data_IF_026505625110
#
_entry.id   IF_026505625110
#
_cell.length_a   1.000
_cell.length_b   1.000
_cell.length_c   1.000
_cell.angle_alpha   90.00
_cell.angle_beta   90.00
_cell.angle_gamma   90.00
#
_symmetry.space_group_name_H-M   'P 1'
#
loop_
_entity.id
_entity.type
_entity.pdbx_description
1 polymer ?
#
# COMPACT_ATOMS: atom_id res chain seq x y z
N UNK A 1 6.78 -2.03 -16.85
CA UNK A 1 6.82 -3.68 -16.47
C UNK A 1 5.59 -3.92 -17.71
N UNK A 2 4.61 -3.06 -17.89
CA UNK A 2 3.25 -3.82 -18.49
C UNK A 2 3.62 -4.32 -20.09
N UNK A 3 5.08 -3.93 -20.73
CA UNK A 3 5.21 -4.57 -21.92
C UNK A 3 6.44 -5.71 -22.19
N UNK A 4 6.30 -6.32 -20.88
CA UNK A 4 7.81 -7.19 -20.91
C UNK A 4 6.96 -8.39 -20.31
N UNK A 5 7.70 -9.26 -20.73
CA UNK A 5 7.08 -10.98 -20.91
C UNK A 5 6.58 -11.41 -18.77
N UNK A 6 5.94 -11.99 -18.80
CA UNK A 6 5.39 -12.44 -17.27
C UNK A 6 6.95 -12.70 -17.04
N UNK A 7 7.51 -14.03 -17.45
CA UNK A 7 8.82 -13.88 -16.88
C UNK A 7 9.89 -12.70 -15.80
N UNK A 8 10.10 -12.28 -17.02
CA UNK A 8 10.71 -10.95 -16.46
C UNK A 8 10.51 -9.92 -15.53
N UNK A 9 8.81 -9.53 -16.09
CA UNK A 9 7.69 -9.13 -14.44
C UNK A 9 8.29 -9.56 -13.15
N UNK A 10 7.83 -11.04 -12.94
CA UNK A 10 8.15 -11.74 -11.82
C UNK A 10 9.35 -11.93 -11.27
N UNK A 11 10.52 -11.43 -12.18
CA UNK A 11 12.03 -11.38 -11.92
C UNK A 11 12.49 -10.52 -11.20
N UNK A 12 11.50 -9.16 -11.39
CA UNK A 12 11.91 -7.62 -11.31
C UNK A 12 10.97 -7.54 -10.25
N UNK A 13 9.97 -8.18 -9.86
CA UNK A 13 8.83 -7.96 -8.86
C UNK A 13 10.22 -8.19 -7.23
N UNK A 14 10.01 -9.80 -8.04
CA UNK A 14 10.96 -10.41 -6.68
C UNK A 14 11.96 -9.79 -5.89
N UNK A 15 13.08 -9.11 -6.89
CA UNK A 15 14.09 -8.66 -6.95
C UNK A 15 13.96 -6.99 -5.95
N UNK A 16 12.80 -6.65 -6.39
CA UNK A 16 12.91 -5.03 -5.75
C UNK A 16 11.71 -5.55 -4.57
N UNK A 17 11.27 -6.65 -4.07
CA UNK A 17 10.71 -7.03 -2.66
C UNK A 17 11.80 -7.56 -2.02
N UNK A 18 12.83 -8.23 -2.45
CA UNK A 18 13.89 -8.38 -1.53
C UNK A 18 15.28 -7.86 -1.15
N UNK A 19 15.15 -7.04 -2.72
CA UNK A 19 16.61 -6.48 -2.23
C UNK A 19 16.23 -4.74 -2.24
N UNK A 20 15.14 -4.41 -3.21
CA UNK A 20 15.05 -2.42 -3.36
C UNK A 20 14.00 -2.33 -1.93
N UNK A 21 13.08 -2.88 -1.68
CA UNK A 21 11.79 -2.44 -0.77
C UNK A 21 12.88 -2.52 0.83
N UNK A 22 13.51 -3.43 1.03
CA UNK A 22 14.59 -3.44 2.03
C UNK A 22 15.52 -2.23 2.21
N UNK A 23 16.35 -1.88 0.89
CA UNK A 23 17.18 -0.92 0.69
C UNK A 23 16.54 1.21 1.08
N UNK A 24 14.99 0.66 0.59
CA UNK A 24 14.31 2.21 0.88
C UNK A 24 14.19 1.80 1.88
N UNK A 25 13.78 1.01 3.08
CA UNK A 25 12.99 1.15 4.80
C UNK A 25 14.18 1.37 5.09
N UNK A 26 16.09 0.77 4.60
CA UNK A 26 17.31 1.57 5.74
C UNK A 26 17.76 2.65 5.45
N UNK A 27 16.89 3.31 4.33
CA UNK A 27 17.23 4.45 3.91
C UNK A 27 16.25 5.59 4.85
N UNK A 28 15.00 5.29 5.28
CA UNK A 28 13.77 5.84 5.79
C UNK A 28 12.82 6.30 4.54
N UNK A 29 13.25 6.18 3.43
CA UNK A 29 12.27 6.31 2.63
C UNK A 29 10.87 5.66 2.36
N UNK A 30 10.35 5.78 3.47
CA UNK A 30 8.75 5.03 3.92
C UNK A 30 7.70 4.96 2.22
N UNK A 31 7.49 6.15 1.64
CA UNK A 31 7.27 6.06 0.82
C UNK A 31 7.28 5.42 -0.47
N UNK A 32 8.76 5.30 -0.70
CA UNK A 32 8.88 4.46 -1.83
C UNK A 32 9.17 3.07 -1.42
N UNK A 33 9.02 2.88 -0.38
CA UNK A 33 8.83 1.45 0.29
C UNK A 33 7.40 0.89 0.15
N UNK A 34 6.70 1.68 0.06
CA UNK A 34 5.34 0.96 0.30
C UNK A 34 4.92 1.23 -1.38
N UNK A 35 5.70 2.28 -2.19
CA UNK A 35 5.35 2.08 -3.72
C UNK A 35 5.86 0.63 -4.54
N UNK A 36 7.23 0.48 -3.84
CA UNK A 36 7.82 -0.41 -4.63
C UNK A 36 7.04 -2.09 -3.79
N UNK A 37 6.80 -2.49 -2.67
CA UNK A 37 5.85 -3.46 -2.35
C UNK A 37 4.77 -3.77 -2.96
N UNK A 38 3.83 -2.68 -2.97
CA UNK A 38 2.43 -2.66 -3.48
C UNK A 38 2.78 -3.32 -4.77
N UNK A 39 3.55 -2.65 -5.83
CA UNK A 39 3.48 -3.07 -7.17
C UNK A 39 4.35 -3.86 -7.32
N UNK A 40 5.25 -4.56 -6.58
CA UNK A 40 5.67 -5.88 -6.68
C UNK A 40 4.73 -6.90 -6.15
N UNK A 41 4.15 -6.74 -5.01
CA UNK A 41 3.04 -7.93 -4.77
C UNK A 41 1.81 -7.90 -6.05
N UNK A 42 1.84 -6.73 -6.55
CA UNK A 42 0.98 -6.92 -7.90
C UNK A 42 1.21 -8.21 -8.73
N UNK A 43 2.50 -7.84 -9.22
CA UNK A 43 2.94 -8.86 -10.10
C UNK A 43 3.35 -9.90 -9.84
N UNK A 44 3.94 -10.24 -8.41
CA UNK A 44 3.85 -11.74 -7.85
C UNK A 44 2.41 -12.14 -7.83
N UNK A 45 1.84 -12.07 -7.04
CA UNK A 45 0.55 -12.42 -6.71
C UNK A 45 -0.67 -11.63 -7.12
N UNK A 46 -1.14 -11.46 -8.28
CA UNK A 46 -1.97 -10.84 -8.80
C UNK A 46 -3.89 -10.37 -8.09
N UNK A 47 -4.04 -12.23 -8.30
CA UNK A 47 -5.26 -12.31 -6.95
C UNK A 47 -4.99 -11.94 -6.58
N UNK A 48 -4.52 -12.09 -5.29
CA UNK A 48 -4.51 -12.01 -3.83
C UNK A 48 -4.71 -10.62 -3.93
N UNK A 49 -3.37 -9.73 -4.68
CA UNK A 49 -3.56 -8.55 -4.84
C UNK A 49 -5.07 -7.82 -5.25
N UNK A 50 -6.17 -8.20 -6.38
CA UNK A 50 -6.97 -7.61 -6.36
C UNK A 50 -7.99 -7.88 -5.66
N UNK A 51 -8.29 -9.17 -5.09
CA UNK A 51 -8.98 -9.90 -3.92
C UNK A 51 -8.71 -8.60 -2.73
N UNK A 52 -7.41 -8.31 -2.33
CA UNK A 52 -7.20 -7.35 -1.26
C UNK A 52 -7.82 -6.11 -1.54
N UNK A 53 -7.73 -5.65 -2.90
CA UNK A 53 -8.25 -3.81 -3.36
C UNK A 53 -10.35 -4.22 -3.58
N UNK A 54 -10.78 -5.25 -3.66
CA UNK A 54 -11.75 -5.29 -3.95
C UNK A 54 -12.45 -5.28 -2.18
N UNK A 55 -11.90 -6.02 -1.41
CA UNK A 55 -12.12 -6.11 -0.07
C UNK A 55 -11.95 -4.84 0.80
N UNK A 56 -11.03 -3.53 0.17
CA UNK A 56 -10.16 -2.52 0.90
C UNK A 56 -11.64 -1.44 0.12
N UNK A 57 -12.12 -1.61 -0.74
CA UNK A 57 -13.25 -0.77 -1.36
C UNK A 57 -14.47 -1.03 -0.98
N UNK A 58 -14.85 -1.88 -0.59
CA UNK A 58 -16.11 -2.96 -0.03
C UNK A 58 -16.36 -1.63 1.86
N UNK A 59 -14.97 -1.58 2.37
CA UNK A 59 -14.98 -1.23 3.85
C UNK A 59 -14.76 0.30 3.79
N UNK A 60 -14.46 0.82 2.85
CA UNK A 60 -13.73 2.37 2.29
C UNK A 60 -14.70 3.30 3.16
N UNK A 61 -16.14 3.35 3.10
CA UNK A 61 -17.14 4.18 3.32
C UNK A 61 -17.31 4.54 4.70
N UNK A 62 -17.05 3.12 5.70
CA UNK A 62 -17.50 3.10 6.96
C UNK A 62 -16.10 3.28 7.33
N UNK A 63 -14.62 2.95 7.13
CA UNK A 63 -13.75 3.44 7.60
C UNK A 63 -13.76 5.07 7.55
N UNK A 64 -14.00 5.71 6.47
CA UNK A 64 -13.72 7.24 6.43
C UNK A 64 -14.76 7.99 7.14
N UNK A 65 -15.86 7.30 7.37
CA UNK A 65 -16.76 7.63 8.28
C UNK A 65 -16.39 7.55 9.81
N UNK A 66 -16.31 6.46 10.18
CA UNK A 66 -15.27 6.20 11.39
C UNK A 66 -14.16 6.96 12.02
N UNK A 67 -12.90 7.53 10.73
CA UNK A 67 -11.98 8.36 10.43
C UNK A 67 -12.71 9.96 11.03
N UNK A 68 -13.27 10.35 10.26
CA UNK A 68 -14.03 11.84 10.14
C UNK A 68 -14.50 11.86 11.21
N UNK A 69 -15.63 10.70 12.19
CA UNK A 69 -15.77 11.10 13.26
C UNK A 69 -15.00 11.67 14.32
N UNK A 70 -14.03 10.61 14.39
CA UNK A 70 -12.63 10.43 15.54
C UNK A 70 -12.02 11.75 15.40
N UNK A 71 -12.08 12.31 14.22
CA UNK A 71 -11.17 13.87 13.48
C UNK A 71 -11.75 14.84 14.38
N UNK A 72 -13.11 14.93 14.20
CA UNK A 72 -13.60 15.56 14.21
C UNK A 72 -13.85 15.51 16.28
N UNK A 73 -13.96 14.56 16.74
CA UNK A 73 -14.29 14.42 18.44
C UNK A 73 -13.14 15.08 19.20
N UNK A 74 -11.76 14.54 18.51
CA UNK A 74 -10.50 15.45 18.74
C UNK A 74 -10.37 16.65 18.19
N UNK A 75 -10.38 17.38 17.17
CA UNK A 75 -10.33 18.42 16.94
C UNK A 75 -11.54 19.49 18.34
N UNK A 76 -12.30 18.88 18.22
CA UNK A 76 -12.85 19.78 19.41
C UNK A 76 -12.53 19.96 20.75
N UNK A 77 -12.07 17.92 21.38
CA UNK A 77 -11.52 18.36 22.58
C UNK A 77 -9.95 19.37 22.65
N UNK A 78 -9.74 18.97 21.77
CA UNK A 78 -8.07 20.11 21.03
C UNK A 78 -8.79 21.87 21.36
N UNK A 79 -9.72 21.89 21.43
CA UNK A 79 -10.29 23.62 20.71
C UNK A 79 -10.79 24.00 21.99
N UNK A 80 -11.41 23.21 22.92
CA UNK A 80 -11.95 22.97 24.59
C UNK A 80 -11.12 23.19 25.16
N UNK A 81 -9.95 23.03 24.80
CA UNK A 81 -8.34 23.10 25.84
C UNK A 81 -7.54 24.32 26.06
#
# INVERSE_FOLDING_TARGET
LKHMRSDKQKRIAKETLEIFAPLAHRLGIFNVKWELEDLSFRYLEPEKYYDLVDQMKQKRQVREDIVNDTMRQLTKALSEA
#
